data_IF_599033797302
#
_entry.id   IF_599033797302
#
_cell.length_a   1.000
_cell.length_b   1.000
_cell.length_c   1.000
_cell.angle_alpha   90.00
_cell.angle_beta   90.00
_cell.angle_gamma   90.00
#
_symmetry.space_group_name_H-M   'P 1'
#
loop_
_entity.id
_entity.type
_entity.pdbx_description
1 polymer ?
#
# COMPACT_ATOMS: atom_id res chain seq x y z
N UNK A 1 53.04 18.40 22.78
CA UNK A 1 51.73 18.78 22.92
C UNK A 1 50.71 18.87 21.81
N UNK A 2 51.55 19.08 20.51
CA UNK A 2 50.85 19.00 19.09
C UNK A 2 50.42 18.02 18.91
N UNK A 3 50.88 17.09 18.76
CA UNK A 3 50.31 15.32 18.03
C UNK A 3 48.99 14.98 18.71
N UNK A 4 48.69 14.68 20.07
CA UNK A 4 47.65 14.28 20.33
C UNK A 4 46.44 15.13 19.83
N UNK A 5 46.30 16.39 19.94
CA UNK A 5 45.66 17.56 19.11
C UNK A 5 45.31 17.15 17.73
N UNK A 6 46.30 16.80 17.19
CA UNK A 6 46.32 16.50 15.47
C UNK A 6 45.39 15.22 15.59
N UNK A 7 46.25 13.75 16.33
CA UNK A 7 45.45 12.83 16.52
C UNK A 7 43.82 12.76 16.97
N UNK A 8 43.85 13.19 17.53
CA UNK A 8 41.97 13.85 17.77
C UNK A 8 41.13 14.33 16.80
N UNK A 9 41.76 15.89 15.80
CA UNK A 9 41.21 16.14 15.02
C UNK A 9 41.12 15.19 13.82
N UNK A 10 41.88 14.61 13.38
CA UNK A 10 41.97 13.47 12.31
C UNK A 10 40.65 12.36 12.73
N UNK A 11 40.57 12.01 13.89
CA UNK A 11 39.44 10.92 14.48
C UNK A 11 38.28 11.55 14.37
N UNK A 12 38.24 12.58 14.84
CA UNK A 12 36.80 13.36 14.79
C UNK A 12 36.17 13.69 13.68
N UNK A 13 37.50 13.85 12.99
CA UNK A 13 36.66 14.32 11.39
C UNK A 13 36.74 12.96 10.62
N UNK A 14 37.26 11.41 10.70
CA UNK A 14 37.45 10.30 9.99
C UNK A 14 35.86 9.87 10.69
N UNK A 15 35.67 9.72 12.04
CA UNK A 15 34.51 9.62 12.14
C UNK A 15 32.82 10.28 11.91
N UNK A 16 33.58 11.44 11.52
CA UNK A 16 32.16 12.55 10.84
C UNK A 16 32.33 12.02 9.37
N UNK A 17 33.02 11.99 8.76
CA UNK A 17 33.06 11.16 7.30
C UNK A 17 32.52 9.62 7.22
N UNK A 18 32.69 8.78 7.98
CA UNK A 18 32.22 7.38 8.34
C UNK A 18 30.81 7.51 8.47
N UNK A 19 30.62 8.61 9.40
CA UNK A 19 29.14 9.29 9.87
C UNK A 19 28.67 9.48 8.68
N UNK A 20 28.55 10.67 7.88
CA UNK A 20 28.32 10.99 6.87
C UNK A 20 28.03 10.11 5.77
N UNK A 21 29.03 9.00 5.47
CA UNK A 21 29.02 8.20 4.43
C UNK A 21 28.20 6.92 4.69
N UNK A 22 27.64 6.53 6.57
CA UNK A 22 26.77 5.58 6.34
C UNK A 22 25.16 6.16 6.49
N UNK A 23 25.36 7.97 6.88
CA UNK A 23 24.00 8.66 6.04
C UNK A 23 23.78 8.98 4.89
N UNK A 24 24.90 9.05 4.08
CA UNK A 24 24.62 9.67 2.79
C UNK A 24 24.86 8.23 1.58
N UNK A 25 25.64 7.92 1.70
CA UNK A 25 26.23 6.01 1.31
C UNK A 25 25.06 5.67 0.94
N UNK A 26 24.01 5.28 1.21
CA UNK A 26 23.04 4.65 0.84
C UNK A 26 22.28 5.35 0.02
N UNK A 27 21.96 6.99 0.11
CA UNK A 27 21.39 7.91 -0.67
C UNK A 27 22.31 7.71 -2.03
N UNK A 28 23.78 8.40 -1.95
CA UNK A 28 24.69 8.40 -3.22
C UNK A 28 24.50 7.11 -4.24
N UNK A 29 24.60 5.97 -3.73
CA UNK A 29 24.52 4.50 -4.86
C UNK A 29 23.06 4.89 -4.94
N UNK A 30 22.11 5.14 -4.22
CA UNK A 30 20.73 5.17 -4.85
C UNK A 30 20.33 6.38 -5.80
N UNK A 31 21.14 7.74 -5.68
CA UNK A 31 21.40 8.63 -6.67
C UNK A 31 22.45 8.11 -7.68
N UNK A 32 23.63 7.41 -7.39
CA UNK A 32 24.42 7.04 -9.13
C UNK A 32 23.51 6.01 -9.97
N UNK A 33 22.66 5.22 -9.20
CA UNK A 33 22.39 3.94 -10.02
C UNK A 33 20.79 4.61 -10.78
N UNK A 34 20.42 5.82 -9.42
CA UNK A 34 18.44 6.24 -10.76
C UNK A 34 19.31 7.01 -11.74
N UNK A 35 20.48 7.53 -11.70
CA UNK A 35 20.79 8.42 -13.19
C UNK A 35 20.67 7.44 -14.24
N UNK A 36 21.18 6.09 -14.17
CA UNK A 36 21.57 4.98 -15.70
C UNK A 36 19.96 4.64 -15.91
N UNK A 37 19.19 4.27 -15.15
CA UNK A 37 17.80 3.47 -15.46
C UNK A 37 16.68 4.24 -15.48
N UNK A 38 15.70 3.52 -16.50
CA UNK A 38 14.04 4.26 -16.93
C UNK A 38 13.63 4.83 -15.93
N UNK A 39 13.22 6.06 -15.86
CA UNK A 39 12.48 6.34 -14.60
C UNK A 39 10.65 6.67 -15.29
N UNK A 40 10.00 5.64 -15.79
CA UNK A 40 8.97 5.57 -15.96
C UNK A 40 7.89 6.64 -14.99
N UNK A 41 7.13 7.93 -15.38
CA UNK A 41 6.53 8.93 -14.11
C UNK A 41 7.17 8.96 -13.06
N UNK A 42 8.91 9.08 -12.97
CA UNK A 42 9.11 9.85 -11.88
C UNK A 42 10.24 10.69 -12.51
N UNK A 43 10.69 12.19 -12.06
CA UNK A 43 12.35 12.76 -11.94
C UNK A 43 13.16 12.88 -11.47
N UNK A 44 14.20 13.06 -11.60
CA UNK A 44 15.43 12.96 -10.84
C UNK A 44 15.42 13.59 -9.21
N UNK A 45 14.40 14.51 -9.15
CA UNK A 45 14.23 14.70 -7.64
C UNK A 45 13.33 13.90 -6.75
N UNK A 46 12.23 13.88 -7.72
CA UNK A 46 11.60 12.36 -7.12
C UNK A 46 12.57 11.26 -6.75
N UNK A 47 13.37 10.77 -7.17
CA UNK A 47 14.12 9.91 -7.39
C UNK A 47 14.81 9.93 -5.70
N UNK A 48 15.81 11.36 -5.51
CA UNK A 48 16.79 11.55 -5.25
C UNK A 48 15.74 11.21 -3.61
N UNK A 49 14.05 12.17 -3.37
CA UNK A 49 13.43 11.86 -2.36
C UNK A 49 13.26 10.42 -1.73
N UNK A 50 13.40 9.20 -3.14
CA UNK A 50 12.63 8.15 -2.37
C UNK A 50 13.46 7.64 -1.21
N UNK A 51 15.21 7.43 -0.73
CA UNK A 51 15.47 7.37 -0.14
C UNK A 51 14.96 7.83 1.78
N UNK A 52 14.63 9.21 1.15
CA UNK A 52 14.61 9.77 2.47
C UNK A 52 12.97 9.60 2.75
N UNK A 53 12.20 9.14 1.98
CA UNK A 53 10.63 8.61 2.31
C UNK A 53 10.92 7.25 2.69
N UNK A 54 11.70 6.40 2.60
CA UNK A 54 11.24 5.49 3.25
C UNK A 54 12.40 5.36 4.68
N UNK A 55 13.23 5.96 4.76
CA UNK A 55 13.84 6.48 6.34
C UNK A 55 12.77 7.47 6.90
N UNK A 56 12.06 8.26 6.30
CA UNK A 56 10.37 8.94 7.32
C UNK A 56 9.79 7.74 7.39
N UNK A 57 9.43 6.45 6.66
CA UNK A 57 8.63 5.79 6.72
C UNK A 57 8.84 4.53 7.84
N UNK A 58 10.07 4.50 8.23
CA UNK A 58 10.98 4.08 9.38
C UNK A 58 10.66 4.33 11.09
N UNK A 59 11.04 5.78 10.40
CA UNK A 59 10.98 6.76 11.62
C UNK A 59 9.41 6.77 12.11
N UNK A 60 7.99 6.98 11.22
CA UNK A 60 7.33 6.74 11.69
C UNK A 60 6.60 5.84 11.95
N UNK A 61 7.06 4.83 11.70
CA UNK A 61 6.35 3.21 12.13
C UNK A 61 6.93 2.97 13.65
N UNK A 62 8.17 3.34 14.00
CA UNK A 62 8.65 3.75 15.16
C UNK A 62 7.83 4.21 16.29
N UNK A 63 7.87 5.33 15.60
CA UNK A 63 6.99 6.59 16.27
C UNK A 63 5.74 5.68 16.67
N UNK A 64 4.89 5.62 16.10
CA UNK A 64 3.81 4.87 16.21
C UNK A 64 3.82 3.57 16.69
N UNK A 65 4.29 2.84 16.71
CA UNK A 65 4.62 1.91 17.99
C UNK A 65 5.01 1.66 19.26
N UNK A 66 5.60 3.07 19.56
CA UNK A 66 6.09 3.93 20.62
C UNK A 66 5.11 4.46 21.51
N UNK A 67 3.78 4.97 20.79
CA UNK A 67 2.76 5.83 21.08
C UNK A 67 1.28 4.61 20.90
N UNK A 68 1.75 3.44 20.96
CA UNK A 68 0.65 2.31 20.30
C UNK A 68 0.42 1.32 21.79
N UNK A 69 -0.54 1.29 21.94
CA UNK A 69 -0.77 0.09 23.06
C UNK A 69 -1.55 -1.16 22.76
N UNK A 70 -1.72 -2.18 23.22
CA UNK A 70 -2.59 -3.16 23.20
C UNK A 70 -3.15 -2.93 24.07
N UNK A 71 -4.94 -3.22 23.77
CA UNK A 71 -5.96 -2.61 25.01
C UNK A 71 -6.11 -4.14 25.08
N UNK A 72 -6.37 -4.73 24.09
CA UNK A 72 -7.74 -6.57 24.59
C UNK A 72 -6.82 -7.30 23.57
N UNK A 73 -6.94 -8.76 24.09
CA UNK A 73 -6.02 -9.67 23.21
C UNK A 73 -7.91 -10.74 23.08
N UNK A 74 -7.80 -11.25 21.96
CA UNK A 74 -8.84 -12.35 22.26
C UNK A 74 -8.48 -14.02 22.59
N UNK A 75 -8.93 -15.05 22.39
CA UNK A 75 -7.77 -16.39 22.55
C UNK A 75 -7.87 -16.61 21.43
N UNK A 76 -8.13 -16.06 19.91
CA UNK A 76 -7.77 -16.76 18.84
C UNK A 76 -6.85 -16.46 18.08
N UNK A 77 -5.95 -15.36 19.40
CA UNK A 77 -4.36 -14.80 18.88
C UNK A 77 -4.70 -13.71 18.58
N UNK A 78 -5.40 -12.75 18.44
CA UNK A 78 -5.76 -11.14 18.02
C UNK A 78 -5.59 -10.70 18.86
N UNK A 79 -5.06 -9.48 18.99
CA UNK A 79 -4.75 -8.42 19.52
C UNK A 79 -5.41 -7.31 19.20
N UNK A 80 -6.01 -5.91 20.17
CA UNK A 80 -6.25 -4.65 19.64
C UNK A 80 -5.29 -3.80 20.20
N UNK A 81 -4.95 -3.32 19.11
CA UNK A 81 -3.62 -1.95 19.21
C UNK A 81 -4.77 -0.43 19.41
N UNK A 82 -4.25 -0.04 20.30
CA UNK A 82 -4.78 1.44 19.84
C UNK A 82 -3.71 2.06 19.38
N UNK A 83 -4.41 2.93 18.47
CA UNK A 83 -3.03 3.16 17.57
C UNK A 83 -3.03 5.13 18.20
N UNK A 84 -2.58 6.02 17.19
CA UNK A 84 -2.77 7.65 16.97
C UNK A 84 -4.14 7.73 15.82
N UNK A 85 -3.78 6.48 15.09
CA UNK A 85 -4.66 6.99 13.82
C UNK A 85 -6.04 5.73 13.93
N UNK A 86 -6.40 5.26 15.01
CA UNK A 86 -7.50 4.72 14.95
C UNK A 86 -7.23 3.39 16.14
N UNK A 87 -7.83 2.71 16.63
CA UNK A 87 -8.03 1.45 16.92
C UNK A 87 -8.04 0.38 15.74
N UNK A 88 -7.03 -0.78 15.82
CA UNK A 88 -6.90 -1.72 14.95
C UNK A 88 -6.65 -3.33 15.44
N UNK A 89 -7.45 -4.25 14.99
CA UNK A 89 -7.17 -5.44 15.37
C UNK A 89 -5.93 -5.79 14.61
N UNK A 90 -4.80 -6.97 15.04
CA UNK A 90 -3.52 -7.47 14.21
C UNK A 90 -3.76 -8.80 15.06
N UNK A 91 -3.42 -9.66 14.07
CA UNK A 91 -2.20 -11.23 14.81
C UNK A 91 -1.57 -10.73 15.12
N UNK A 92 -1.58 -11.79 16.37
CA UNK A 92 -0.45 -11.09 18.00
C UNK A 92 0.77 -11.35 17.08
N UNK A 93 2.06 -9.89 16.96
CA UNK A 93 3.31 -10.73 16.66
C UNK A 93 2.84 -10.33 15.75
N UNK A 94 2.18 -9.69 14.70
CA UNK A 94 2.42 -8.87 13.27
C UNK A 94 3.08 -8.05 13.38
N UNK A 95 4.15 -7.48 12.93
CA UNK A 95 4.76 -5.86 12.91
C UNK A 95 4.26 -5.15 11.96
N UNK A 96 3.73 -5.44 10.64
CA UNK A 96 3.46 -4.85 9.79
C UNK A 96 2.02 -4.01 9.98
N UNK A 97 1.66 -3.37 11.00
CA UNK A 97 0.75 -2.63 11.08
C UNK A 97 1.12 -1.20 11.03
N UNK A 98 2.17 -0.71 11.52
CA UNK A 98 2.83 0.44 12.36
C UNK A 98 3.53 0.82 11.49
N UNK A 99 4.09 -0.10 10.26
CA UNK A 99 4.64 -0.14 8.89
C UNK A 99 3.78 0.96 7.25
N UNK A 100 2.59 -0.52 7.57
CA UNK A 100 1.66 0.18 7.00
C UNK A 100 1.03 2.18 7.45
N UNK A 101 0.72 2.05 8.27
CA UNK A 101 0.62 3.46 9.11
C UNK A 101 1.16 4.19 8.62
N UNK A 102 2.41 4.25 8.58
CA UNK A 102 3.27 5.11 8.20
C UNK A 102 3.35 5.04 6.89
N UNK A 103 3.20 4.32 6.00
CA UNK A 103 2.97 4.03 4.32
C UNK A 103 2.53 4.85 3.50
N UNK A 104 0.95 4.61 4.55
CA UNK A 104 0.10 5.96 4.46
C UNK A 104 0.10 7.01 4.33
N UNK A 105 1.11 7.45 5.60
CA UNK A 105 0.99 8.91 5.88
C UNK A 105 2.04 9.11 5.18
N UNK A 106 2.97 8.68 4.26
CA UNK A 106 4.23 9.35 3.75
C UNK A 106 3.30 9.16 1.92
N UNK A 107 2.66 8.20 2.18
CA UNK A 107 2.37 8.28 0.42
C UNK A 107 0.90 7.75 0.08
N UNK A 108 0.08 9.10 0.70
CA UNK A 108 -1.26 8.56 0.97
C UNK A 108 -2.38 8.71 -0.49
N UNK A 109 -2.88 7.82 -0.51
CA UNK A 109 -3.74 7.10 -1.52
C UNK A 109 -4.77 8.66 -1.95
N UNK A 110 -5.47 9.34 -1.27
CA UNK A 110 -5.89 10.61 -1.54
C UNK A 110 -5.61 11.96 -0.68
N UNK A 111 -5.36 13.11 -1.20
CA UNK A 111 -4.73 14.19 -0.62
C UNK A 111 -6.02 15.05 0.10
N UNK A 112 -7.15 15.19 -1.03
CA UNK A 112 -8.28 15.59 -0.74
C UNK A 112 -9.62 14.77 -0.15
N UNK A 113 -10.16 14.68 0.93
CA UNK A 113 -11.11 14.33 1.67
C UNK A 113 -12.53 14.00 0.44
N UNK A 114 -12.57 15.06 0.12
CA UNK A 114 -13.73 14.93 -0.92
C UNK A 114 -13.17 13.89 -2.33
N UNK A 115 -12.34 13.41 -2.19
CA UNK A 115 -11.87 12.57 -3.57
C UNK A 115 -12.61 11.16 -2.79
N UNK A 116 -13.02 10.83 -1.41
CA UNK A 116 -13.53 9.82 -1.02
C UNK A 116 -15.39 10.20 0.05
N UNK A 117 -14.84 11.60 -0.05
CA UNK A 117 -16.36 11.75 0.81
C UNK A 117 -17.85 11.81 -0.20
N UNK A 118 -18.68 10.95 0.85
CA UNK A 118 -20.28 11.12 0.33
C UNK A 118 -19.94 9.55 -0.77
N UNK A 119 -18.54 8.89 -1.01
CA UNK A 119 -18.76 7.96 -2.07
C UNK A 119 -18.62 6.65 -1.54
N UNK A 120 -19.13 5.74 -2.52
CA UNK A 120 -18.71 4.47 -2.22
C UNK A 120 -17.28 3.68 -2.89
N UNK A 121 -15.98 3.23 -1.63
CA UNK A 121 -15.02 3.47 -1.65
C UNK A 121 -14.40 1.56 -2.12
N UNK A 122 -13.87 1.14 -2.76
CA UNK A 122 -13.32 0.27 -2.80
C UNK A 122 -11.85 -0.01 -2.12
N UNK A 123 -11.62 -0.56 -1.74
CA UNK A 123 -10.34 -0.76 -0.75
C UNK A 123 -9.32 -2.47 -1.23
N UNK A 124 -9.23 -2.20 -2.43
CA UNK A 124 -8.55 -3.72 -2.95
C UNK A 124 -7.03 -3.87 -2.39
N UNK A 125 -7.10 -5.33 -1.58
CA UNK A 125 -5.90 -5.15 -0.67
C UNK A 125 -6.02 -4.34 0.57
N UNK A 126 -7.45 -4.56 1.29
CA UNK A 126 -7.49 -3.70 2.54
C UNK A 126 -6.79 -4.33 4.16
N UNK A 127 -5.85 -5.41 3.68
CA UNK A 127 -5.13 -6.01 4.82
C UNK A 127 -5.69 -6.00 6.46
N UNK A 128 -5.06 -5.09 7.03
CA UNK A 128 -5.25 -4.73 8.61
C UNK A 128 -6.76 -3.30 8.51
N UNK A 129 -6.82 -2.95 6.98
CA UNK A 129 -8.08 -1.97 7.34
C UNK A 129 -7.59 -0.46 7.20
N UNK A 130 -6.16 -0.39 7.53
CA UNK A 130 -5.53 1.24 7.57
C UNK A 130 -6.34 2.43 6.36
N UNK A 131 -6.01 2.00 5.41
CA UNK A 131 -6.64 2.58 4.37
C UNK A 131 -8.68 3.02 4.29
N UNK A 132 -8.79 1.60 4.69
CA UNK A 132 -10.50 1.68 5.25
C UNK A 132 -10.77 2.70 6.03
N UNK A 133 -10.30 2.85 7.28
CA UNK A 133 -10.03 3.84 8.13
C UNK A 133 -9.94 5.00 7.51
N UNK A 134 -8.80 5.86 7.31
CA UNK A 134 -9.01 6.86 7.13
C UNK A 134 -9.82 7.29 5.74
N UNK A 135 -10.01 6.64 4.88
CA UNK A 135 -11.42 6.48 3.80
C UNK A 135 -13.00 7.08 4.87
N UNK A 136 -13.45 5.97 6.05
CA UNK A 136 -14.44 6.88 7.06
C UNK A 136 -14.29 7.45 7.11
N UNK A 137 -13.12 8.22 8.13
CA UNK A 137 -12.85 9.27 8.63
C UNK A 137 -12.85 10.17 7.85
N UNK A 138 -12.41 10.88 6.42
CA UNK A 138 -12.66 11.11 5.94
C UNK A 138 -14.07 11.62 5.19
N UNK A 139 -15.35 10.28 5.35
CA UNK A 139 -16.43 10.65 4.87
C UNK A 139 -17.05 9.63 4.22
N UNK A 140 -16.24 8.77 3.83
CA UNK A 140 -17.06 7.90 2.26
C UNK A 140 -18.40 7.25 3.46
N UNK A 141 -19.21 6.87 2.33
CA UNK A 141 -20.17 6.91 2.66
C UNK A 141 -20.79 5.22 2.91
N UNK A 142 -19.69 4.69 2.14
CA UNK A 142 -19.70 2.99 2.34
C UNK A 142 -17.80 2.90 1.98
N UNK A 143 -17.33 2.26 2.32
CA UNK A 143 -15.99 1.24 2.14
C UNK A 143 -16.41 -0.55 1.96
N UNK A 144 -15.97 -1.22 0.90
CA UNK A 144 -16.40 -2.64 0.52
C UNK A 144 -14.55 -2.50 0.95
N UNK A 145 -14.12 -3.39 1.66
CA UNK A 145 -12.86 -3.87 1.64
C UNK A 145 -12.84 -5.24 1.16
N UNK A 146 -11.81 -5.67 1.04
CA UNK A 146 -11.21 -6.64 -0.20
C UNK A 146 -10.06 -6.88 0.44
N UNK A 147 -9.78 -8.48 0.93
CA UNK A 147 -8.47 -9.17 1.00
C UNK A 147 -8.80 -10.69 0.88
N UNK A 148 -7.99 -11.11 0.55
CA UNK A 148 -7.60 -12.81 0.43
C UNK A 148 -7.75 -13.48 1.69
N UNK A 149 -6.41 -12.69 2.58
CA UNK A 149 -5.77 -13.01 3.74
C UNK A 149 -7.35 -13.59 5.08
N UNK A 150 -7.20 -14.62 5.44
CA UNK A 150 -8.22 -15.15 6.35
C UNK A 150 -8.16 -14.28 7.86
N UNK A 151 -6.42 -14.23 8.14
CA UNK A 151 -6.71 -13.67 9.14
C UNK A 151 -6.81 -11.97 9.01
N UNK A 152 -6.26 -11.50 8.01
CA UNK A 152 -6.65 -9.76 7.68
C UNK A 152 -8.35 -10.13 7.90
N UNK A 153 -8.91 -10.49 7.28
CA UNK A 153 -10.73 -10.64 7.23
C UNK A 153 -10.72 -10.81 8.72
N UNK A 154 -10.44 -11.50 9.31
CA UNK A 154 -10.44 -11.63 10.78
C UNK A 154 -10.45 -10.62 11.64
N UNK A 155 -9.28 -9.75 11.22
CA UNK A 155 -8.84 -8.48 11.62
C UNK A 155 -10.20 -7.25 11.49
N UNK A 156 -9.95 -7.44 9.85
CA UNK A 156 -10.93 -6.42 9.52
C UNK A 156 -12.22 -6.40 9.78
N UNK A 157 -13.00 -7.66 10.32
CA UNK A 157 -14.33 -7.66 10.79
C UNK A 157 -14.28 -7.10 12.28
N UNK A 158 -13.17 -7.35 12.73
CA UNK A 158 -13.05 -7.15 14.49
C UNK A 158 -12.68 -5.58 14.56
N UNK A 159 -11.81 -4.91 13.82
CA UNK A 159 -12.17 -3.35 13.46
C UNK A 159 -12.78 -2.62 13.13
N UNK A 160 -14.03 -3.34 12.37
CA UNK A 160 -15.00 -2.28 11.96
C UNK A 160 -16.20 -2.82 12.41
N UNK A 161 -16.52 -3.60 13.73
CA UNK A 161 -17.45 -4.16 13.81
C UNK A 161 -18.62 -3.28 13.62
N UNK A 162 -18.80 -2.28 14.55
CA UNK A 162 -19.61 -1.30 14.41
C UNK A 162 -20.01 -1.01 12.78
N UNK A 163 -18.87 -0.42 12.32
CA UNK A 163 -19.27 0.05 10.83
C UNK A 163 -20.06 -1.12 9.69
N UNK A 164 -20.03 -1.86 10.45
CA UNK A 164 -20.50 -2.85 9.65
C UNK A 164 -21.83 -3.11 10.01
N UNK A 165 -22.06 -3.25 11.28
CA UNK A 165 -23.48 -3.13 11.84
C UNK A 165 -23.91 -1.73 11.23
N UNK A 166 -23.23 -0.62 11.30
CA UNK A 166 -23.98 0.87 10.47
C UNK A 166 -24.44 0.17 9.60
N UNK A 167 -23.65 -0.53 8.38
CA UNK A 167 -23.61 -0.57 6.89
C UNK A 167 -23.22 0.46 6.03
N UNK A 168 -22.13 0.77 6.55
CA UNK A 168 -20.83 1.63 6.25
C UNK A 168 -19.53 0.90 6.14
N UNK A 169 -19.51 -0.46 6.13
CA UNK A 169 -18.32 -1.19 5.74
C UNK A 169 -19.12 -2.56 5.33
N UNK A 170 -18.45 -2.96 4.08
CA UNK A 170 -18.67 -4.25 3.83
C UNK A 170 -16.72 -4.88 3.94
N UNK A 171 -16.90 -6.84 4.26
CA UNK A 171 -16.00 -7.15 3.78
C UNK A 171 -15.78 -8.61 3.39
N UNK A 172 -14.69 -8.23 2.53
CA UNK A 172 -15.32 -9.57 1.37
C UNK A 172 -13.74 -10.05 1.37
N UNK A 173 -13.56 -12.07 1.81
CA UNK A 173 -12.62 -12.27 1.78
C UNK A 173 -12.41 -13.14 0.25
N UNK A 174 -11.86 -12.25 -0.41
CA UNK A 174 -10.97 -13.09 -2.19
C UNK A 174 -10.31 -11.91 -2.41
N UNK A 175 -9.59 -12.60 -3.44
CA UNK A 175 -8.81 -11.81 -3.92
C UNK A 175 -9.09 -11.07 -5.32
N UNK A 176 -8.91 -9.43 -6.01
CA UNK A 176 -8.90 -9.22 -6.91
C UNK A 176 -8.59 -9.52 -8.23
N UNK A 177 -9.02 -10.20 -8.94
CA UNK A 177 -8.56 -10.39 -10.74
C UNK A 177 -9.60 -10.13 -11.70
N UNK A 178 -9.34 -10.95 -12.91
CA UNK A 178 -10.14 -10.60 -14.31
C UNK A 178 -11.60 -11.43 -13.67
N UNK A 179 -11.18 -12.36 -13.20
CA UNK A 179 -12.62 -13.64 -13.09
C UNK A 179 -13.02 -14.07 -11.83
N UNK A 180 -13.29 -15.14 -11.50
CA UNK A 180 -13.19 -16.25 -10.53
C UNK A 180 -13.06 -17.08 -10.85
N UNK A 181 -11.92 -17.28 -9.78
CA UNK A 181 -11.00 -18.70 -10.48
C UNK A 181 -10.74 -18.94 -8.80
N UNK A 182 -10.14 -20.08 -8.65
CA UNK A 182 -8.86 -20.46 -7.44
C UNK A 182 -7.27 -20.13 -8.31
N UNK A 183 -6.96 -19.26 -7.68
CA UNK A 183 -5.42 -19.27 -6.91
C UNK A 183 -4.59 -19.52 -5.95
N UNK A 184 -3.02 -19.73 -6.22
CA UNK A 184 -2.52 -19.27 -5.10
C UNK A 184 -1.69 -18.01 -5.23
N UNK A 185 -1.72 -17.66 -3.59
CA UNK A 185 -0.65 -16.92 -3.15
C UNK A 185 0.06 -17.88 -2.82
N UNK A 186 1.74 -17.50 -2.89
CA UNK A 186 3.17 -17.23 -2.23
C UNK A 186 2.87 -16.48 -0.97
N UNK A 187 3.36 -16.75 0.29
CA UNK A 187 3.69 -15.76 1.13
C UNK A 187 5.07 -15.03 1.34
N UNK A 188 5.02 -13.78 1.29
CA UNK A 188 6.48 -13.32 1.57
C UNK A 188 6.67 -13.54 2.75
N UNK A 189 8.01 -12.74 3.07
CA UNK A 189 8.66 -12.63 4.73
C UNK A 189 7.66 -12.04 5.62
N UNK A 190 6.51 -11.24 5.00
CA UNK A 190 5.51 -10.82 6.13
C UNK A 190 4.27 -10.64 5.10
N UNK A 191 3.48 -10.42 6.01
CA UNK A 191 1.81 -11.19 5.63
C UNK A 191 1.03 -9.92 4.42
N UNK A 192 1.82 -8.83 5.06
CA UNK A 192 1.28 -7.71 3.55
C UNK A 192 1.89 -8.04 2.43
N UNK A 193 3.06 -8.66 2.00
CA UNK A 193 3.96 -8.89 0.50
C UNK A 193 3.20 -10.38 -0.14
N UNK A 194 1.94 -10.74 0.22
CA UNK A 194 1.36 -11.98 -1.14
C UNK A 194 1.41 -12.01 -2.17
N UNK A 195 1.73 -12.70 -2.73
CA UNK A 195 1.39 -12.13 -4.65
C UNK A 195 1.42 -13.30 -5.05
N UNK A 196 0.96 -13.55 -6.37
CA UNK A 196 0.17 -14.72 -7.27
C UNK A 196 1.32 -15.67 -7.54
N UNK A 197 1.68 -16.83 -6.81
CA UNK A 197 2.83 -18.01 -6.97
C UNK A 197 2.75 -18.44 -8.35
N UNK A 198 3.51 -18.72 -8.89
CA UNK A 198 4.43 -19.75 -9.56
C UNK A 198 4.18 -21.11 -9.33
N UNK A 199 4.69 -22.05 -10.29
CA UNK A 199 4.28 -23.46 -10.05
C UNK A 199 5.66 -23.83 -8.86
N UNK A 200 6.40 -23.36 -8.64
CA UNK A 200 7.74 -23.58 -7.91
C UNK A 200 7.78 -22.84 -6.44
N UNK A 201 8.22 -23.67 -5.61
CA UNK A 201 8.75 -23.26 -4.23
C UNK A 201 7.98 -22.98 -3.15
N UNK A 202 7.68 -22.74 -2.25
CA UNK A 202 6.71 -21.98 -0.96
C UNK A 202 5.91 -22.16 -0.50
N UNK A 203 5.25 -22.63 1.29
CA UNK A 203 3.99 -22.01 1.24
C UNK A 203 3.06 -21.29 0.50
N UNK A 204 2.04 -22.40 0.19
CA UNK A 204 0.72 -21.65 -0.81
C UNK A 204 -0.18 -21.71 0.04
N UNK A 205 -0.81 -20.57 -0.18
CA UNK A 205 -2.67 -20.71 0.15
C UNK A 205 -3.40 -20.26 -0.75
N UNK A 206 -4.48 -21.25 -1.23
CA UNK A 206 -5.66 -21.17 -2.08
C UNK A 206 -6.48 -20.08 -1.79
N UNK A 207 -6.71 -19.30 -2.64
CA UNK A 207 -7.71 -17.82 -2.32
C UNK A 207 -8.94 -18.32 -3.58
N UNK A 208 -9.64 -17.87 -3.52
CA UNK A 208 -10.72 -17.07 -4.46
C UNK A 208 -10.21 -15.91 -4.76
N UNK A 209 -10.65 -15.93 -6.33
CA UNK A 209 -11.01 -14.63 -6.77
C UNK A 209 -12.35 -14.35 -6.92
N UNK A 210 -12.02 -12.45 -7.63
CA UNK A 210 -13.53 -11.81 -7.97
C UNK A 210 -13.06 -10.61 -8.84
N UNK A 211 -13.23 -10.92 -9.83
CA UNK A 211 -13.78 -9.45 -10.44
C UNK A 211 -14.31 -8.58 -10.14
N UNK A 212 -14.16 -6.85 -10.14
CA UNK A 212 -14.45 -5.83 -9.27
C UNK A 212 -15.99 -5.75 -10.28
N UNK A 213 -16.31 -5.95 -11.62
CA UNK A 213 -17.31 -5.80 -11.96
C UNK A 213 -18.38 -6.91 -11.16
N UNK A 214 -18.02 -7.98 -11.18
CA UNK A 214 -18.86 -9.08 -10.70
C UNK A 214 -19.10 -8.60 -8.97
N UNK A 215 -18.08 -8.11 -8.51
CA UNK A 215 -18.08 -7.72 -6.66
C UNK A 215 -19.25 -6.51 -6.89
N UNK A 216 -18.96 -5.36 -7.72
CA UNK A 216 -19.85 -4.35 -8.03
C UNK A 216 -21.78 -5.03 -8.18
N UNK A 217 -21.94 -6.11 -9.02
CA UNK A 217 -23.32 -6.77 -9.06
C UNK A 217 -23.51 -7.58 -8.22
N UNK A 218 -22.75 -7.96 -7.49
CA UNK A 218 -23.22 -8.96 -5.95
C UNK A 218 -23.19 -7.89 -5.21
N UNK A 219 -23.03 -6.77 -4.83
CA UNK A 219 -23.26 -6.25 -3.54
C UNK A 219 -24.36 -4.71 -4.03
N UNK A 220 -24.79 -5.40 -5.34
CA UNK A 220 -25.89 -4.24 -5.72
C UNK A 220 -25.45 -2.72 -5.49
N UNK A 221 -24.16 -2.54 -6.47
CA UNK A 221 -23.94 -0.93 -6.40
C UNK A 221 -24.27 -0.04 -7.11
N UNK A 222 -25.10 0.88 -6.93
CA UNK A 222 -25.17 1.78 -7.84
C UNK A 222 -24.61 2.50 -8.14
N UNK A 223 -23.15 3.27 -7.92
CA UNK A 223 -22.18 3.87 -7.58
C UNK A 223 -20.81 3.32 -7.44
N UNK A 224 -19.67 3.78 -7.96
CA UNK A 224 -18.43 3.87 -7.30
C UNK A 224 -17.23 4.76 -7.36
N UNK A 225 -17.06 5.84 -6.87
CA UNK A 225 -16.64 7.03 -6.82
C UNK A 225 -14.97 6.88 -6.38
N UNK A 226 -14.52 5.36 -5.84
CA UNK A 226 -13.21 5.39 -5.88
C UNK A 226 -12.40 3.94 -5.57
N UNK A 227 -11.49 3.59 -6.01
CA UNK A 227 -10.99 2.28 -6.12
C UNK A 227 -9.52 2.98 -5.59
N UNK A 228 -9.56 2.32 -4.55
CA UNK A 228 -7.58 2.13 -3.82
C UNK A 228 -7.20 0.50 -4.40
N UNK A 229 -6.34 0.44 -5.08
CA UNK A 229 -5.67 -1.21 -5.46
C UNK A 229 -4.29 -1.32 -4.90
N UNK A 230 -3.67 -2.04 -4.02
CA UNK A 230 -2.73 -2.23 -3.89
C UNK A 230 -2.44 -4.11 -3.76
N UNK A 231 -2.13 -4.73 -4.26
CA UNK A 231 -2.71 -6.20 -4.27
C UNK A 231 -1.46 -7.09 -5.16
N UNK A 232 -0.38 -6.22 -4.72
CA UNK A 232 1.07 -7.18 -4.75
C UNK A 232 0.96 -8.08 -6.23
N UNK A 233 0.65 -6.77 -7.60
CA UNK A 233 1.03 -7.17 -9.16
C UNK A 233 -0.09 -8.47 -9.27
N UNK A 234 -1.47 -7.93 -9.07
CA UNK A 234 -2.73 -8.18 -9.19
C UNK A 234 -3.49 -7.38 -10.50
N UNK A 235 -2.59 -5.72 -9.91
CA UNK A 235 -3.44 -4.56 -10.60
C UNK A 235 -4.10 -4.47 -11.66
N UNK A 236 -2.91 -5.41 -13.03
CA UNK A 236 -3.51 -4.97 -14.58
C UNK A 236 -4.71 -5.95 -14.55
N UNK A 237 -4.69 -7.22 -14.02
CA UNK A 237 -5.80 -8.05 -14.44
C UNK A 237 -6.33 -7.91 -13.44
N UNK A 238 -6.98 -6.76 -12.05
CA UNK A 238 -7.94 -6.31 -11.54
C UNK A 238 -8.44 -5.31 -12.60
N UNK A 239 -7.73 -4.66 -12.70
CA UNK A 239 -8.30 -3.39 -14.12
C UNK A 239 -9.12 -4.13 -15.04
N UNK A 240 -8.36 -5.04 -15.89
CA UNK A 240 -9.30 -6.17 -16.71
C UNK A 240 -10.52 -6.58 -16.63
N UNK A 241 -10.63 -7.21 -15.08
CA UNK A 241 -11.56 -7.51 -14.55
C UNK A 241 -12.53 -6.24 -13.88
N UNK A 242 -12.54 -5.48 -14.16
CA UNK A 242 -13.35 -3.84 -13.89
C UNK A 242 -13.41 -2.98 -14.87
N UNK A 243 -13.50 -3.37 -16.62
CA UNK A 243 -14.24 -2.81 -17.65
C UNK A 243 -14.88 -2.35 -17.06
N UNK A 244 -16.08 -2.91 -16.64
CA UNK A 244 -17.74 -2.57 -16.72
C UNK A 244 -17.86 -1.17 -16.14
N UNK A 245 -17.30 -1.25 -14.35
CA UNK A 245 -17.37 -0.26 -13.21
C UNK A 245 -16.61 0.80 -13.90
N UNK A 246 -15.83 0.83 -14.62
CA UNK A 246 -14.84 1.60 -15.04
C UNK A 246 -15.59 2.54 -16.00
N UNK A 247 -15.93 1.62 -16.62
CA UNK A 247 -16.92 2.55 -17.89
C UNK A 247 -17.84 3.07 -17.54
N UNK A 248 -18.68 2.91 -16.91
CA UNK A 248 -20.03 2.54 -15.70
C UNK A 248 -20.04 3.98 -15.05
N UNK A 249 -19.02 3.78 -14.28
CA UNK A 249 -19.29 5.16 -12.71
C UNK A 249 -17.95 6.00 -12.86
N UNK A 250 -16.83 5.39 -13.77
CA UNK A 250 -15.93 6.55 -13.74
C UNK A 250 -14.64 6.94 -12.06
N UNK A 251 -14.78 5.89 -11.67
CA UNK A 251 -14.53 6.14 -10.27
C UNK A 251 -12.90 6.56 -10.42
N UNK A 252 -12.32 7.71 -9.32
CA UNK A 252 -11.27 8.46 -9.29
C UNK A 252 -10.14 6.67 -9.02
N UNK A 253 -9.09 6.49 -9.52
CA UNK A 253 -8.31 5.24 -8.95
C UNK A 253 -7.32 5.71 -8.29
N UNK A 254 -6.69 5.24 -7.49
CA UNK A 254 -5.42 5.16 -6.68
C UNK A 254 -4.39 3.51 -6.90
N UNK A 255 -3.45 3.12 -7.20
CA UNK A 255 -2.93 2.34 -7.69
C UNK A 255 -1.57 2.12 -7.42
N UNK A 256 -0.85 0.72 -6.30
CA UNK A 256 0.05 0.76 -6.17
C UNK A 256 1.23 0.49 -7.78
N UNK A 257 2.02 1.24 -8.01
CA UNK A 257 2.56 1.20 -8.88
C UNK A 257 4.27 0.46 -9.48
N UNK A 258 4.82 -0.17 -8.02
CA UNK A 258 5.64 -0.34 -7.53
C UNK A 258 6.13 -1.79 -7.64
N UNK A 259 5.41 -2.76 -7.95
CA UNK A 259 4.89 -4.26 -7.62
C UNK A 259 5.94 -4.96 -8.80
N UNK A 260 5.82 -4.29 -10.34
CA UNK A 260 6.66 -4.71 -11.01
C UNK A 260 7.27 -3.68 -11.99
N UNK A 261 8.66 -3.59 -12.58
CA UNK A 261 9.12 -2.73 -13.24
C UNK A 261 8.42 -1.91 -14.54
N UNK A 262 7.48 -2.24 -15.03
CA UNK A 262 6.38 -1.90 -15.91
C UNK A 262 5.05 -1.64 -15.55
N UNK A 263 5.18 -1.89 -14.32
CA UNK A 263 3.54 -1.49 -13.75
C UNK A 263 2.87 -0.27 -14.15
N UNK A 264 4.18 1.34 -14.05
CA UNK A 264 3.67 2.49 -14.18
C UNK A 264 3.37 2.30 -16.20
N UNK A 265 3.72 1.61 -17.20
CA UNK A 265 2.75 1.57 -18.16
C UNK A 265 2.27 0.72 -18.55
N UNK A 266 2.10 -0.92 -17.83
CA UNK A 266 0.97 -1.50 -17.93
C UNK A 266 -0.04 -1.37 -17.51
N UNK A 267 -0.53 -0.57 -15.95
CA UNK A 267 -1.20 0.01 -15.66
C UNK A 267 -1.92 1.27 -16.22
N UNK A 268 -1.39 2.01 -16.65
CA UNK A 268 -1.79 3.13 -17.62
C UNK A 268 -2.44 2.43 -18.74
N UNK A 269 -1.62 1.60 -19.16
CA UNK A 269 -2.20 0.84 -21.00
C UNK A 269 -3.69 0.32 -20.37
N UNK A 270 -3.65 -0.27 -19.43
CA UNK A 270 -4.83 -1.59 -18.78
C UNK A 270 -6.17 -0.77 -18.40
N UNK A 271 -5.53 0.74 -18.02
CA UNK A 271 -6.53 1.32 -17.34
C UNK A 271 -7.21 1.82 -18.78
N UNK A 272 -6.26 2.70 -19.43
CA UNK A 272 -7.06 3.08 -20.76
C UNK A 272 -8.04 2.23 -21.53
N UNK A 273 -8.06 1.04 -21.34
CA UNK A 273 -8.81 0.26 -22.78
C UNK A 273 -10.10 0.88 -22.24
N UNK A 274 -10.47 0.39 -20.98
CA UNK A 274 -11.86 0.99 -20.49
C UNK A 274 -12.34 2.41 -20.24
N UNK A 275 -11.52 3.15 -19.84
CA UNK A 275 -11.08 4.84 -20.33
C UNK A 275 -10.46 5.45 -20.63
N UNK A 276 -10.60 5.50 -22.00
CA UNK A 276 -9.33 6.76 -22.81
C UNK A 276 -8.96 7.85 -22.44
N UNK A 277 -9.83 8.71 -21.77
CA UNK A 277 -9.74 9.74 -21.25
C UNK A 277 -9.42 9.84 -19.55
N UNK A 278 -8.75 9.30 -19.16
CA UNK A 278 -8.40 8.86 -17.60
C UNK A 278 -7.39 10.39 -17.50
N UNK A 279 -7.17 11.59 -16.47
CA UNK A 279 -6.12 11.74 -16.50
C UNK A 279 -5.30 11.24 -15.47
N UNK A 280 -4.03 10.75 -15.95
CA UNK A 280 -2.81 10.10 -14.99
C UNK A 280 -1.85 10.92 -14.38
N UNK A 281 -1.98 11.24 -12.96
CA UNK A 281 -0.61 11.23 -12.52
C UNK A 281 0.15 10.39 -11.67
N UNK A 282 1.53 10.61 -11.44
CA UNK A 282 2.24 9.88 -10.55
C UNK A 282 2.30 10.11 -9.08
N UNK A 283 2.22 9.77 -8.16
CA UNK A 283 2.63 10.54 -6.67
C UNK A 283 3.52 9.62 -5.88
N UNK A 284 4.57 10.21 -5.40
CA UNK A 284 5.77 9.58 -4.47
C UNK A 284 7.04 8.83 -5.62
N UNK A 285 7.97 8.37 -5.67
CA UNK A 285 8.72 7.74 -5.86
C UNK A 285 9.26 6.61 -5.17
N UNK A 286 9.21 5.15 -5.23
CA UNK A 286 9.87 4.07 -4.74
C UNK A 286 11.60 4.54 -5.82
N UNK A 287 12.33 4.31 -4.88
CA UNK A 287 13.81 3.76 -5.54
C UNK A 287 14.47 2.75 -4.84
N UNK A 288 14.97 1.60 -5.60
CA UNK A 288 15.42 0.98 -4.91
C UNK A 288 17.14 0.44 -5.77
N UNK A 289 17.62 -0.63 -5.48
CA UNK A 289 18.78 -0.31 -6.42
C UNK A 289 18.78 -0.99 -7.73
N UNK A 290 17.77 -1.15 -8.37
CA UNK A 290 17.71 -1.78 -9.58
C UNK A 290 16.50 -1.21 -10.57
N UNK A 291 15.77 -0.30 -9.74
CA UNK A 291 14.55 0.36 -9.89
C UNK A 291 13.96 1.48 -9.89
N UNK A 292 13.35 3.17 -10.53
CA UNK A 292 12.96 3.46 -10.06
C UNK A 292 11.69 3.58 -10.76
N UNK A 293 10.58 3.87 -9.44
CA UNK A 293 9.02 3.49 -10.05
C UNK A 293 8.40 4.66 -8.96
N UNK A 294 7.42 5.07 -9.60
CA UNK A 294 6.13 6.10 -9.45
C UNK A 294 5.79 4.90 -8.16
N UNK A 295 5.45 5.66 -6.89
CA UNK A 295 5.03 5.09 -5.59
C UNK A 295 3.51 4.54 -6.21
N UNK A 296 2.38 5.37 -6.46
CA UNK A 296 1.48 5.75 -6.49
C UNK A 296 0.79 6.16 -8.08
N UNK A 297 0.02 5.29 -8.68
CA UNK A 297 -0.63 6.11 -9.77
C UNK A 297 -2.16 6.67 -9.91
N UNK A 298 -2.19 7.53 -10.09
CA UNK A 298 -3.58 8.17 -9.66
C UNK A 298 -4.38 8.56 -11.05
N UNK A 299 -5.60 8.18 -11.54
CA UNK A 299 -6.35 8.53 -12.35
C UNK A 299 -7.51 8.62 -11.90
N UNK A 300 -7.94 9.96 -12.64
CA UNK A 300 -9.19 11.15 -12.61
C UNK A 300 -9.65 11.80 -13.98
#
# INVERSE_FOLDING_TARGET
MSDLTQLRTVAITALLFASLAITLGPELILLSHGIQQPRHGCNFTGAAWGGWRQAEILRLSHSYFLHSQITKQDPAGYVLWRTPLGDFWAPKGDGSLFYILAELKVHPYFTDPNEVRNKIVLDCGAHLGSFTRQALDAGAALVVAIDPGAQQVACLKRTFAREIEAGRVRVEQKAVWDRETMLYLASGPNTAEASVAGLAGGSKTQVLTISIDRLVAEHGLDSVGFIKMDIEGAEIQALAGAAETLRRFRPRLSIAAYHRPDDYLDIRRQASVAVPDYQVNSRGCRTDLNYCAPYLMVFK
#
